data_IF_408709164592
#
_entry.id   IF_408709164592
#
_cell.length_a   1.000
_cell.length_b   1.000
_cell.length_c   1.000
_cell.angle_alpha   90.00
_cell.angle_beta   90.00
_cell.angle_gamma   90.00
#
_symmetry.space_group_name_H-M   'P 1'
#
loop_
_entity.id
_entity.type
_entity.pdbx_description
1 polymer ?
#
# COMPACT_ATOMS: atom_id res chain seq x y z
N UNK A 1 -48.74 4.25 -16.57
CA UNK A 1 -47.44 3.32 -15.85
C UNK A 1 -46.62 2.61 -16.69
N UNK A 2 -45.25 3.22 -16.40
CA UNK A 2 -43.96 2.77 -17.00
C UNK A 2 -43.44 2.03 -16.02
N UNK A 3 -43.39 0.65 -16.72
CA UNK A 3 -42.56 -0.67 -15.86
C UNK A 3 -41.70 -0.17 -15.47
N UNK A 4 -40.74 0.01 -13.99
CA UNK A 4 -39.03 0.22 -13.98
C UNK A 4 -38.55 -1.20 -14.33
N UNK A 5 -37.07 -0.92 -15.09
CA UNK A 5 -36.29 -2.18 -14.98
C UNK A 5 -36.40 -3.01 -13.69
N UNK A 6 -36.27 -4.29 -13.89
CA UNK A 6 -35.91 -4.84 -12.87
C UNK A 6 -34.56 -5.13 -12.84
N UNK A 7 -34.07 -4.85 -12.00
CA UNK A 7 -31.98 -4.90 -11.63
C UNK A 7 -31.35 -3.60 -10.32
N UNK A 8 -32.63 -3.15 -10.11
CA UNK A 8 -31.77 -1.92 -8.86
C UNK A 8 -31.73 -2.98 -7.38
N UNK A 9 -30.41 -3.17 -7.13
CA UNK A 9 -29.85 -3.18 -6.10
C UNK A 9 -30.63 -2.47 -4.68
N UNK A 10 -31.60 -2.25 -4.04
CA UNK A 10 -31.92 -1.91 -2.48
C UNK A 10 -31.10 -2.46 -1.53
N UNK A 11 -30.81 -1.31 -0.96
CA UNK A 11 -30.25 -1.37 0.73
C UNK A 11 -30.96 -0.20 1.31
N UNK A 12 -31.59 -1.05 2.56
CA UNK A 12 -32.13 -0.55 3.47
C UNK A 12 -31.12 -0.29 4.35
N UNK A 13 -30.78 1.50 4.56
CA UNK A 13 -30.50 2.04 5.68
C UNK A 13 -31.64 2.86 6.57
N UNK A 14 -31.75 3.13 7.86
CA UNK A 14 -32.82 3.91 8.80
C UNK A 14 -33.70 4.21 8.12
N UNK A 15 -34.78 3.16 7.26
CA UNK A 15 -36.09 3.09 6.68
C UNK A 15 -36.04 4.10 5.38
N UNK A 16 -35.14 4.43 4.79
CA UNK A 16 -35.21 4.93 3.51
C UNK A 16 -34.79 3.26 2.53
N UNK A 17 -35.33 3.57 1.29
CA UNK A 17 -34.56 3.02 0.39
C UNK A 17 -34.21 3.62 -0.81
N UNK A 18 -32.42 3.70 -0.91
CA UNK A 18 -31.60 4.23 -1.82
C UNK A 18 -31.64 3.50 -3.17
N UNK A 19 -31.88 4.04 -4.05
CA UNK A 19 -31.52 3.58 -5.30
C UNK A 19 -30.01 3.60 -5.63
N UNK A 20 -29.42 2.76 -5.95
CA UNK A 20 -27.83 2.92 -6.53
C UNK A 20 -27.61 4.40 -7.68
N UNK A 21 -28.81 4.26 -8.10
CA UNK A 21 -28.69 5.47 -9.66
C UNK A 21 -29.13 6.77 -8.57
N UNK A 22 -29.90 7.05 -7.58
CA UNK A 22 -30.08 8.58 -6.91
C UNK A 22 -28.66 9.11 -6.65
N UNK A 23 -27.56 8.03 -6.63
CA UNK A 23 -26.23 8.79 -6.25
C UNK A 23 -25.21 9.01 -7.40
N UNK A 24 -25.56 8.60 -8.91
CA UNK A 24 -24.78 8.10 -9.74
C UNK A 24 -24.81 9.48 -10.28
N UNK A 25 -23.68 9.91 -10.69
CA UNK A 25 -23.51 11.30 -11.70
C UNK A 25 -22.31 11.51 -12.89
N UNK A 26 -22.85 11.91 -13.81
CA UNK A 26 -22.52 11.32 -15.01
C UNK A 26 -21.93 12.85 -15.44
N UNK A 27 -20.55 12.26 -15.51
CA UNK A 27 -19.72 13.59 -15.50
C UNK A 27 -19.49 14.05 -17.38
N UNK A 28 -19.65 15.03 -17.35
CA UNK A 28 -19.53 15.56 -18.75
C UNK A 28 -18.04 16.63 -19.42
N UNK A 29 -17.32 17.13 -18.02
CA UNK A 29 -16.13 18.10 -17.99
C UNK A 29 -15.21 17.43 -16.88
N UNK A 30 -13.56 17.27 -17.63
CA UNK A 30 -12.93 17.32 -16.51
C UNK A 30 -12.86 18.92 -15.37
N UNK A 31 -13.46 20.28 -15.57
CA UNK A 31 -14.15 21.07 -14.77
C UNK A 31 -14.99 20.40 -13.52
N UNK A 32 -15.34 19.13 -13.52
CA UNK A 32 -16.28 18.61 -12.67
C UNK A 32 -15.62 18.67 -11.29
N UNK A 33 -15.80 19.15 -10.08
CA UNK A 33 -15.42 19.16 -8.69
C UNK A 33 -15.16 18.03 -8.12
N UNK A 34 -16.25 17.10 -8.53
CA UNK A 34 -16.42 15.50 -8.08
C UNK A 34 -15.57 14.62 -8.39
N UNK A 35 -14.56 14.67 -9.29
CA UNK A 35 -13.48 14.06 -10.19
C UNK A 35 -12.66 14.32 -10.01
N UNK A 36 -11.84 15.82 -9.53
CA UNK A 36 -10.85 16.34 -9.15
C UNK A 36 -10.05 15.23 -8.23
N UNK A 37 -10.29 14.15 -7.15
CA UNK A 37 -9.44 13.16 -7.16
C UNK A 37 -8.57 12.43 -7.85
N UNK A 38 -9.26 12.19 -9.12
CA UNK A 38 -9.19 11.48 -10.15
C UNK A 38 -8.30 12.14 -10.91
N UNK A 39 -8.36 13.57 -10.91
CA UNK A 39 -7.50 14.00 -12.46
C UNK A 39 -6.22 14.37 -12.36
N UNK A 40 -5.51 13.97 -13.97
CA UNK A 40 -3.98 13.31 -14.01
C UNK A 40 -3.51 12.61 -12.88
N UNK A 41 -4.13 11.34 -12.85
CA UNK A 41 -3.45 10.06 -11.98
C UNK A 41 -1.90 9.81 -12.54
N UNK A 42 -1.27 9.82 -13.78
CA UNK A 42 -0.54 9.40 -14.08
C UNK A 42 0.71 9.79 -12.99
N UNK A 43 1.71 8.52 -12.96
CA UNK A 43 2.65 8.29 -12.29
C UNK A 43 3.76 10.01 -11.91
N UNK A 44 4.09 10.54 -12.75
CA UNK A 44 5.01 11.86 -13.31
C UNK A 44 3.81 12.32 -12.57
N UNK A 45 2.03 13.15 -12.75
CA UNK A 45 1.64 14.18 -11.84
C UNK A 45 1.09 13.80 -10.53
N UNK A 46 1.44 13.00 -10.04
CA UNK A 46 1.11 12.25 -8.65
C UNK A 46 1.96 12.22 -7.99
N UNK A 47 3.49 12.31 -8.45
CA UNK A 47 5.16 12.89 -7.34
C UNK A 47 4.71 14.26 -7.48
N UNK A 48 3.92 15.06 -8.26
CA UNK A 48 3.98 16.45 -8.47
C UNK A 48 2.94 16.96 -7.52
N UNK A 49 1.77 15.77 -6.45
CA UNK A 49 0.61 16.21 -5.88
C UNK A 49 0.78 15.61 -4.66
N UNK A 50 1.72 15.06 -4.12
CA UNK A 50 1.69 13.83 -2.96
C UNK A 50 1.94 16.11 -2.01
N UNK A 51 0.50 16.11 -1.48
CA UNK A 51 0.57 16.77 -0.22
C UNK A 51 -0.30 16.15 0.98
N UNK A 52 0.35 15.83 1.83
CA UNK A 52 -0.09 15.72 3.27
C UNK A 52 -1.33 16.23 3.37
N UNK A 53 -1.29 17.36 3.03
CA UNK A 53 -2.82 17.64 3.36
C UNK A 53 -3.85 17.56 2.23
N UNK A 54 -4.13 17.00 1.67
CA UNK A 54 -5.31 16.24 0.95
C UNK A 54 -6.24 14.96 1.76
N UNK A 55 -5.05 14.44 2.64
CA UNK A 55 -5.36 13.48 3.44
C UNK A 55 -6.26 12.37 2.38
N UNK A 56 -5.95 11.93 1.32
CA UNK A 56 -6.89 10.74 0.27
C UNK A 56 -5.86 9.92 -0.24
N UNK A 57 -6.13 8.97 -0.49
CA UNK A 57 -5.13 7.90 -1.90
C UNK A 57 -6.09 7.27 -2.68
N UNK A 58 -5.68 7.20 -3.26
CA UNK A 58 -6.64 6.29 -4.76
C UNK A 58 -6.40 4.94 -4.77
N UNK A 59 -7.73 4.30 -4.34
CA UNK A 59 -7.61 2.46 -4.49
C UNK A 59 -8.18 2.15 -5.99
N UNK A 60 -7.18 1.49 -6.21
CA UNK A 60 -7.39 0.91 -7.85
C UNK A 60 -7.59 -0.50 -8.38
N UNK A 61 -8.59 -0.51 -8.91
CA UNK A 61 -9.02 -2.14 -9.40
C UNK A 61 -10.10 -2.83 -8.05
N UNK A 62 -11.00 -3.51 -8.86
CA UNK A 62 -11.62 -4.28 -7.75
C UNK A 62 -11.87 -4.96 -6.45
N UNK A 63 -10.36 -5.75 -6.33
CA UNK A 63 -10.17 -6.26 -5.55
C UNK A 63 -9.87 -5.63 -4.16
N UNK A 64 -8.72 -4.26 -5.03
CA UNK A 64 -7.88 -2.99 -3.91
C UNK A 64 -9.13 -2.55 -3.21
N UNK A 65 -9.72 -2.08 -4.31
CA UNK A 65 -10.98 -1.23 -3.74
C UNK A 65 -12.27 -2.13 -2.33
N UNK A 66 -12.34 -3.56 -2.79
CA UNK A 66 -13.24 -4.38 -2.02
C UNK A 66 -12.29 -4.46 -0.54
N UNK A 67 -11.10 -4.70 -0.71
CA UNK A 67 -10.11 -5.09 0.29
C UNK A 67 -10.27 -4.03 1.22
N UNK A 68 -10.42 -2.47 0.83
CA UNK A 68 -10.08 -1.13 1.29
C UNK A 68 -11.43 -0.88 2.18
N UNK A 69 -12.59 -1.66 1.87
CA UNK A 69 -13.94 -1.59 1.66
C UNK A 69 -13.76 -2.35 3.48
N UNK A 70 -13.90 -3.48 3.32
CA UNK A 70 -13.51 -4.64 3.98
C UNK A 70 -12.95 -4.17 5.88
N UNK A 71 -12.02 -3.56 5.19
CA UNK A 71 -10.79 -3.12 6.15
C UNK A 71 -11.34 -1.88 7.15
N UNK A 72 -12.54 -1.66 6.51
CA UNK A 72 -13.27 -0.40 6.93
C UNK A 72 -12.99 0.98 6.48
N UNK A 73 -11.81 1.59 5.49
CA UNK A 73 -11.73 2.22 5.05
C UNK A 73 -12.81 2.99 4.63
N UNK A 74 -12.86 4.47 4.30
CA UNK A 74 -13.85 5.41 4.25
C UNK A 74 -14.13 6.03 3.11
N UNK A 75 -14.89 5.53 2.13
CA UNK A 75 -14.84 5.56 0.36
C UNK A 75 -15.59 7.38 0.45
N UNK A 76 -14.64 8.43 0.09
CA UNK A 76 -15.23 9.49 -0.29
C UNK A 76 -15.93 9.32 -1.85
N UNK A 77 -15.50 8.93 -2.83
CA UNK A 77 -16.32 8.59 -4.05
C UNK A 77 -15.50 7.32 -4.95
N UNK A 78 -16.76 7.18 -5.83
CA UNK A 78 -16.21 6.24 -6.63
C UNK A 78 -16.12 6.73 -8.52
N UNK A 79 -15.08 6.33 -9.32
CA UNK A 79 -15.08 6.55 -10.62
C UNK A 79 -15.18 5.20 -11.21
N UNK A 80 -16.02 4.74 -12.11
CA UNK A 80 -15.87 3.66 -12.91
C UNK A 80 -16.75 3.93 -14.13
N UNK A 81 -17.07 2.86 -15.15
CA UNK A 81 -17.99 2.67 -16.59
C UNK A 81 -19.12 2.59 -15.92
N UNK A 82 -19.58 3.55 -16.79
CA UNK A 82 -21.65 2.90 -16.79
C UNK A 82 -22.10 1.43 -16.61
N UNK A 83 -21.15 0.97 -17.33
CA UNK A 83 -21.71 -0.69 -17.35
C UNK A 83 -21.08 -1.57 -16.05
N UNK A 84 -19.97 -0.97 -15.17
CA UNK A 84 -19.64 -1.45 -13.86
C UNK A 84 -20.61 -0.87 -12.93
N UNK A 85 -21.48 -0.47 -12.83
CA UNK A 85 -22.18 -0.07 -11.99
C UNK A 85 -23.62 -0.99 -11.79
N UNK A 86 -23.92 -1.59 -13.13
CA UNK A 86 -25.54 -2.29 -13.14
C UNK A 86 -24.27 -3.72 -13.10
N UNK A 87 -23.18 -3.76 -13.34
CA UNK A 87 -23.03 -5.24 -13.41
C UNK A 87 -21.87 -5.88 -12.11
N UNK A 88 -20.61 -5.87 -12.24
CA UNK A 88 -19.50 -6.74 -11.40
C UNK A 88 -18.98 -5.71 -10.27
N UNK A 89 -19.23 -3.98 -10.67
CA UNK A 89 -19.09 -2.85 -9.52
C UNK A 89 -20.47 -2.89 -8.66
N UNK A 90 -21.25 -4.09 -8.77
CA UNK A 90 -22.29 -3.60 -8.04
C UNK A 90 -22.26 -3.71 -6.58
N UNK A 91 -21.36 -5.34 -6.35
CA UNK A 91 -21.72 -5.76 -5.13
C UNK A 91 -20.50 -4.64 -4.29
N UNK A 92 -19.01 -3.76 -4.88
CA UNK A 92 -18.64 -3.48 -4.65
C UNK A 92 -19.51 -1.85 -3.50
N UNK A 93 -20.19 -1.69 -4.68
CA UNK A 93 -21.36 0.14 -4.32
C UNK A 93 -22.28 -0.68 -3.25
N UNK A 94 -22.58 -1.50 -3.10
CA UNK A 94 -23.12 -2.36 -2.21
C UNK A 94 -22.72 -2.13 -0.88
N UNK A 95 -21.84 -2.36 -0.88
CA UNK A 95 -20.75 -1.72 0.50
C UNK A 95 -20.09 -0.64 1.38
N UNK A 96 -21.06 0.47 0.20
CA UNK A 96 -20.68 1.65 0.66
C UNK A 96 -22.09 2.60 0.20
N UNK A 97 -23.42 2.19 0.26
CA UNK A 97 -24.37 2.69 -0.50
C UNK A 97 -24.75 4.14 -0.37
N UNK A 98 -24.03 4.92 0.23
CA UNK A 98 -24.45 6.00 0.43
C UNK A 98 -23.24 7.12 -0.50
N UNK A 99 -21.73 6.43 -0.47
CA UNK A 99 -20.93 7.16 -1.34
C UNK A 99 -21.31 7.43 -3.05
N UNK A 100 -21.03 8.63 -3.32
CA UNK A 100 -21.17 9.18 -4.45
C UNK A 100 -20.34 8.07 -6.29
N UNK A 101 -20.88 8.45 -6.88
CA UNK A 101 -19.96 7.48 -7.81
C UNK A 101 -20.57 7.91 -8.91
N UNK A 102 -19.08 8.47 -10.00
CA UNK A 102 -18.90 9.36 -11.22
C UNK A 102 -19.03 8.58 -12.08
N UNK A 103 -19.48 8.77 -13.39
CA UNK A 103 -19.70 7.59 -14.48
C UNK A 103 -19.24 9.17 -15.33
N UNK A 104 -19.06 8.25 -16.82
CA UNK A 104 -18.95 9.01 -18.16
C UNK A 104 -18.76 8.55 -19.25
N UNK A 105 -18.29 8.97 -20.45
CA UNK A 105 -18.21 7.86 -21.72
C UNK A 105 -16.49 8.22 -21.71
N UNK A 106 -16.00 6.94 -22.33
CA UNK A 106 -14.47 6.72 -22.42
C UNK A 106 -13.73 8.01 -22.48
N UNK A 107 -14.02 8.33 -23.00
CA UNK A 107 -12.80 9.98 -23.51
C UNK A 107 -12.95 10.83 -22.51
N UNK A 108 -13.98 11.10 -21.69
CA UNK A 108 -14.17 12.10 -20.67
C UNK A 108 -13.51 10.99 -19.56
N UNK A 109 -13.63 9.95 -19.32
CA UNK A 109 -12.97 9.51 -18.11
C UNK A 109 -11.06 9.33 -18.57
N UNK A 110 -10.60 9.02 -19.46
CA UNK A 110 -9.12 8.97 -20.18
C UNK A 110 -8.73 10.65 -19.75
N UNK A 111 -9.52 11.60 -20.38
CA UNK A 111 -9.11 13.09 -20.17
C UNK A 111 -9.18 13.43 -18.02
N UNK A 112 -10.21 12.75 -17.69
CA UNK A 112 -9.62 13.26 -16.24
C UNK A 112 -8.94 12.16 -15.58
N UNK A 113 -8.87 11.04 -15.65
CA UNK A 113 -7.51 10.09 -15.17
C UNK A 113 -6.37 10.08 -15.75
N UNK A 114 -6.26 10.39 -16.99
CA UNK A 114 -4.72 10.63 -18.04
C UNK A 114 -4.83 9.30 -18.50
N UNK A 115 -4.93 8.22 -18.30
CA UNK A 115 -5.21 7.11 -18.88
C UNK A 115 -6.68 6.49 -18.99
N UNK A 116 -6.33 5.49 -20.34
CA UNK A 116 -8.04 4.44 -20.45
C UNK A 116 -8.48 4.11 -19.20
N UNK A 117 -9.40 3.37 -19.14
CA UNK A 117 -10.19 2.66 -17.90
C UNK A 117 -10.15 1.64 -18.68
N UNK A 118 -9.52 0.28 -17.97
CA UNK A 118 -9.88 -0.69 -18.45
C UNK A 118 -11.56 -1.11 -18.21
N UNK A 119 -11.89 -2.06 -18.79
CA UNK A 119 -13.22 -2.24 -18.25
C UNK A 119 -14.38 -2.79 -17.37
N UNK A 120 -13.30 -3.38 -16.58
CA UNK A 120 -13.45 -4.06 -15.52
C UNK A 120 -12.65 -3.01 -14.27
N UNK A 121 -12.21 -1.82 -14.38
CA UNK A 121 -11.82 -1.06 -13.44
C UNK A 121 -12.81 -0.39 -12.76
N UNK A 122 -12.29 0.17 -11.24
CA UNK A 122 -12.74 0.57 -10.29
C UNK A 122 -11.97 0.99 -9.64
N UNK A 123 -12.32 2.82 -9.71
CA UNK A 123 -11.45 3.95 -8.74
C UNK A 123 -12.33 4.29 -7.80
N UNK A 124 -11.49 4.57 -6.64
CA UNK A 124 -11.97 4.82 -5.41
C UNK A 124 -11.34 6.19 -4.82
N UNK A 125 -11.21 6.93 -4.69
CA UNK A 125 -10.91 7.98 -3.71
C UNK A 125 -11.10 7.60 -1.74
N UNK A 126 -10.72 7.60 -1.63
CA UNK A 126 -10.15 7.03 -0.28
C UNK A 126 -9.70 7.86 1.02
N UNK A 127 -10.57 8.35 2.27
CA UNK A 127 -9.82 9.20 2.92
C UNK A 127 -8.49 8.34 3.92
N UNK A 128 -7.75 8.90 3.92
CA UNK A 128 -6.05 8.42 5.08
C UNK A 128 -6.57 7.77 6.40
N UNK A 129 -6.27 6.72 6.73
CA UNK A 129 -6.48 6.58 8.37
C UNK A 129 -5.62 7.51 8.92
N UNK A 130 -5.29 7.67 9.85
CA UNK A 130 -4.60 8.06 10.91
C UNK A 130 -3.37 7.48 10.57
N UNK A 131 -2.16 8.50 10.68
CA UNK A 131 -0.61 7.57 11.07
C UNK A 131 -0.26 6.80 12.42
N UNK A 132 -0.34 5.96 12.69
CA UNK A 132 -0.02 5.13 13.74
C UNK A 132 1.65 5.78 13.65
N UNK A 133 2.15 6.08 15.30
CA UNK A 133 3.19 6.14 15.83
C UNK A 133 4.18 4.57 15.94
N UNK A 134 6.06 4.70 16.01
CA UNK A 134 6.66 3.62 16.20
C UNK A 134 6.33 2.78 17.06
N UNK A 135 6.31 3.47 18.36
CA UNK A 135 5.99 2.65 19.56
C UNK A 135 4.51 1.92 19.37
N UNK A 136 3.37 2.56 18.90
CA UNK A 136 2.22 1.69 18.58
C UNK A 136 2.20 0.51 17.91
N UNK A 137 3.08 0.83 16.59
CA UNK A 137 3.03 0.13 15.68
C UNK A 137 4.19 -1.81 16.08
N UNK A 138 5.30 -1.49 17.13
CA UNK A 138 6.15 -2.07 17.48
C UNK A 138 5.33 -2.67 18.40
N UNK A 139 4.69 -2.06 19.51
CA UNK A 139 4.17 -2.73 20.68
C UNK A 139 4.27 -4.19 21.09
N UNK A 140 3.17 -4.87 20.12
CA UNK A 140 3.05 -6.53 19.76
C UNK A 140 3.72 -7.06 18.60
N UNK A 141 4.63 -6.59 18.03
CA UNK A 141 5.82 -6.48 16.42
C UNK A 141 6.86 -7.25 16.77
N UNK A 142 6.73 -8.53 16.45
CA UNK A 142 7.92 -9.77 16.88
C UNK A 142 9.03 -9.53 15.48
N UNK A 143 8.00 -9.44 14.39
CA UNK A 143 8.96 -9.39 13.15
C UNK A 143 8.92 -8.14 12.03
N UNK A 144 9.89 -7.24 11.85
CA UNK A 144 9.23 -5.84 11.79
C UNK A 144 10.50 -5.85 10.80
N UNK A 145 9.81 -5.50 9.17
CA UNK A 145 10.81 -4.37 8.13
C UNK A 145 11.08 -3.31 8.31
N UNK A 146 12.25 -2.36 7.78
CA UNK A 146 12.57 -1.25 8.48
C UNK A 146 12.82 -1.06 6.60
N UNK A 147 11.80 0.08 5.86
CA UNK A 147 12.52 0.53 4.71
C UNK A 147 13.27 2.02 4.86
N UNK A 148 15.04 2.28 4.29
CA UNK A 148 15.36 2.52 4.81
C UNK A 148 15.64 3.69 2.86
N UNK A 149 14.95 4.64 2.95
CA UNK A 149 15.36 5.41 1.43
C UNK A 149 14.67 4.35 0.19
N UNK A 150 13.99 3.63 0.26
CA UNK A 150 13.18 2.90 -0.75
C UNK A 150 12.53 4.05 -1.62
N UNK A 151 12.78 4.53 -2.62
CA UNK A 151 12.16 5.63 -3.56
C UNK A 151 10.94 5.19 -4.57
N UNK A 152 11.37 4.12 -4.77
CA UNK A 152 10.20 3.73 -5.80
C UNK A 152 9.05 3.11 -5.34
N UNK A 153 7.60 3.60 -5.85
CA UNK A 153 6.71 3.23 -5.15
C UNK A 153 6.11 1.69 -5.31
N UNK A 154 6.57 0.58 -6.42
CA UNK A 154 6.30 -0.14 -6.55
C UNK A 154 7.35 -1.29 -5.86
N UNK A 155 8.36 -0.94 -5.35
CA UNK A 155 8.99 -1.72 -4.45
C UNK A 155 8.61 -1.77 -3.01
N UNK A 156 8.39 -0.04 -2.63
CA UNK A 156 7.71 -0.80 -1.48
C UNK A 156 5.97 -0.91 -1.13
N UNK A 157 5.54 -1.29 -2.33
CA UNK A 157 4.26 -1.92 -2.45
C UNK A 157 4.52 -3.55 -3.04
N UNK A 158 5.81 -3.84 -3.19
CA UNK A 158 5.92 -5.36 -3.35
C UNK A 158 6.46 -5.68 -2.02
N UNK A 159 7.28 -4.82 -1.00
CA UNK A 159 7.70 -5.33 0.04
C UNK A 159 7.00 -5.57 1.10
N UNK A 160 5.12 -4.58 1.15
CA UNK A 160 4.26 -4.60 1.90
C UNK A 160 3.50 -5.58 1.49
N UNK A 161 3.24 -6.31 0.21
CA UNK A 161 2.96 -7.78 -0.26
C UNK A 161 3.20 -8.62 0.46
N UNK A 162 4.58 -8.81 0.36
CA UNK A 162 5.71 -9.60 0.94
C UNK A 162 5.01 -9.81 2.16
N UNK A 163 5.45 -8.66 2.97
CA UNK A 163 5.46 -8.65 4.58
C UNK A 163 4.18 -9.59 4.99
N UNK A 164 3.07 -9.03 4.33
CA UNK A 164 1.96 -9.22 4.45
C UNK A 164 1.56 -11.03 4.18
N UNK A 165 2.14 -11.20 3.04
CA UNK A 165 2.08 -13.13 2.71
C UNK A 165 2.29 -13.61 3.28
N UNK A 166 3.69 -13.45 3.91
CA UNK A 166 4.83 -14.09 4.99
C UNK A 166 4.59 -13.70 6.27
N UNK A 167 3.61 -13.14 6.79
CA UNK A 167 3.22 -12.82 8.24
C UNK A 167 3.97 -12.05 9.08
N UNK A 168 4.68 -11.12 8.62
CA UNK A 168 5.25 -10.38 9.22
C UNK A 168 4.42 -9.25 9.72
N UNK A 169 4.84 -8.84 11.51
CA UNK A 169 4.34 -7.80 11.95
C UNK A 169 3.64 -6.29 11.47
N UNK A 170 5.01 -5.46 11.22
CA UNK A 170 4.67 -4.50 11.16
C UNK A 170 5.95 -4.04 10.17
N UNK A 171 5.71 -2.59 8.94
CA UNK A 171 6.75 -2.21 8.51
C UNK A 171 7.19 -0.95 9.11
N UNK A 172 8.21 -0.55 9.27
CA UNK A 172 8.65 0.98 9.49
C UNK A 172 9.16 1.82 8.46
N UNK A 173 9.13 2.84 7.56
CA UNK A 173 9.51 3.47 7.04
C UNK A 173 10.85 4.73 7.25
N UNK A 174 11.62 5.23 6.57
CA UNK A 174 12.55 6.08 6.70
C UNK A 174 11.57 7.45 6.29
N UNK A 175 11.94 8.55 6.95
CA UNK A 175 11.47 9.97 5.87
C UNK A 175 11.23 10.16 4.22
N UNK A 176 11.92 9.55 4.14
CA UNK A 176 12.82 9.43 2.41
C UNK A 176 12.82 8.50 1.41
N UNK A 177 11.67 7.34 2.30
CA UNK A 177 10.98 6.47 1.65
C UNK A 177 9.76 6.89 0.59
N UNK A 178 9.54 6.22 0.11
CA UNK A 178 8.28 6.45 -1.06
C UNK A 178 6.65 6.14 -0.14
N UNK A 179 5.46 7.22 -0.50
CA UNK A 179 4.57 6.96 0.33
C UNK A 179 3.80 5.39 0.14
N UNK A 180 3.70 5.00 1.36
CA UNK A 180 2.89 3.53 0.87
C UNK A 180 1.54 3.79 0.63
N UNK A 181 0.65 4.89 0.67
CA UNK A 181 -0.37 5.34 0.21
C UNK A 181 -0.25 5.83 -1.38
N UNK A 182 0.74 6.17 -1.88
CA UNK A 182 1.25 6.19 -3.54
C UNK A 182 0.02 5.11 -4.08
N UNK A 183 -0.81 5.89 -5.31
CA UNK A 183 -1.07 4.96 -5.89
C UNK A 183 -0.77 3.90 -6.39
N UNK A 184 0.33 3.50 -7.06
CA UNK A 184 1.26 2.69 -7.76
C UNK A 184 1.66 2.12 -6.32
N UNK A 185 2.46 1.66 -5.21
CA UNK A 185 2.99 1.40 -4.48
C UNK A 185 1.34 0.41 -3.81
N UNK A 186 -0.06 1.26 -3.15
CA UNK A 186 -1.63 0.68 -3.33
C UNK A 186 -1.84 -0.29 -4.34
N UNK A 187 -1.48 -0.28 -5.90
CA UNK A 187 -1.69 -1.04 -6.29
C UNK A 187 -1.24 -2.44 -6.86
N UNK A 188 0.20 -2.06 -6.45
CA UNK A 188 1.40 -3.33 -6.95
C UNK A 188 1.26 -4.24 -5.16
N UNK A 189 0.69 -3.86 -4.10
CA UNK A 189 0.27 -4.54 -2.96
C UNK A 189 -0.79 -4.87 -2.92
N UNK A 190 -2.05 -4.68 -3.64
CA UNK A 190 -3.08 -5.49 -3.84
C UNK A 190 -3.73 -5.02 -2.69
N UNK A 191 -3.74 -3.81 -1.87
CA UNK A 191 -3.90 -3.83 -0.88
C UNK A 191 -3.62 -4.40 0.37
N UNK A 192 -2.36 -4.83 0.70
CA UNK A 192 -1.64 -4.97 1.80
C UNK A 192 -1.01 -3.90 2.73
N UNK A 193 -0.95 -3.16 1.96
CA UNK A 193 -1.04 -1.61 3.03
C UNK A 193 -1.81 -1.20 4.21
N UNK A 194 -3.33 -2.24 3.55
CA UNK A 194 -4.77 -2.01 4.90
C UNK A 194 -4.44 -3.04 5.68
N UNK A 195 -3.36 -3.81 6.01
CA UNK A 195 -3.36 -5.02 6.81
C UNK A 195 -2.27 -5.34 7.52
N UNK A 196 -1.20 -4.76 7.20
CA UNK A 196 0.25 -4.83 7.89
C UNK A 196 0.26 -3.21 8.57
N UNK A 197 -0.07 -3.32 9.56
CA UNK A 197 0.67 -1.90 10.29
C UNK A 197 1.71 -1.45 9.94
N UNK A 198 2.02 0.16 9.96
CA UNK A 198 3.53 0.83 10.00
C UNK A 198 3.50 2.28 10.47
N UNK A 199 4.56 2.61 10.49
CA UNK A 199 4.56 4.06 10.51
C UNK A 199 5.89 4.34 10.31
N UNK A 200 6.09 6.09 10.07
CA UNK A 200 7.13 6.38 9.90
C UNK A 200 8.30 6.74 11.46
N UNK A 201 9.36 6.60 10.76
CA UNK A 201 10.28 6.50 11.97
C UNK A 201 11.09 8.08 11.47
N UNK A 202 12.17 8.24 12.24
CA UNK A 202 12.85 9.19 12.17
C UNK A 202 14.11 9.51 11.22
N UNK A 203 15.12 10.14 11.01
CA UNK A 203 15.90 10.30 10.36
C UNK A 203 16.95 9.11 10.86
N UNK A 204 16.65 8.44 12.05
CA UNK A 204 17.64 7.47 12.03
C UNK A 204 17.56 5.74 11.94
N UNK A 205 16.00 5.78 11.13
CA UNK A 205 15.44 4.74 10.40
C UNK A 205 14.86 3.87 11.41
N UNK A 206 14.85 4.39 12.86
CA UNK A 206 14.55 3.98 14.28
C UNK A 206 15.45 2.51 14.77
N UNK A 207 16.43 2.82 14.19
CA UNK A 207 17.40 1.66 14.92
C UNK A 207 17.59 1.90 16.55
N UNK A 208 17.68 3.36 17.25
CA UNK A 208 17.55 3.23 18.29
C UNK A 208 16.14 3.10 19.60
N UNK A 209 15.26 3.16 18.54
CA UNK A 209 14.03 2.59 19.06
C UNK A 209 13.94 1.11 18.71
N UNK A 210 14.01 0.37 17.58
CA UNK A 210 13.98 -1.06 18.05
C UNK A 210 14.99 -1.81 18.99
N UNK A 211 16.66 -1.62 19.15
CA UNK A 211 17.26 -1.76 20.01
C UNK A 211 16.90 -1.39 21.32
N UNK A 212 16.44 -0.60 21.68
CA UNK A 212 15.71 -0.27 23.27
C UNK A 212 14.07 -0.78 23.76
N UNK A 213 13.76 -1.27 22.51
CA UNK A 213 12.53 -2.55 22.43
C UNK A 213 13.36 -3.71 22.33
N UNK A 214 14.38 -4.22 22.10
CA UNK A 214 15.17 -5.36 22.13
C UNK A 214 15.27 -5.92 21.00
N UNK A 215 14.96 -5.86 19.88
CA UNK A 215 14.95 -6.53 18.68
C UNK A 215 16.53 -6.63 18.26
N UNK A 216 16.27 -7.89 18.13
CA UNK A 216 18.01 -8.05 17.22
C UNK A 216 17.86 -7.26 15.66
N UNK A 217 18.50 -6.81 15.51
CA UNK A 217 18.47 -5.83 14.29
C UNK A 217 19.96 -6.45 13.09
N UNK A 218 18.93 -6.58 12.14
CA UNK A 218 19.72 -6.98 10.57
C UNK A 218 19.77 -5.98 9.77
N UNK A 219 21.49 -5.50 9.17
CA UNK A 219 20.85 -4.81 7.86
C UNK A 219 21.67 -5.46 6.65
N UNK A 220 20.39 -5.28 5.95
CA UNK A 220 20.78 -5.92 4.81
C UNK A 220 21.84 -5.54 3.43
N UNK A 221 23.22 -5.95 3.69
CA UNK A 221 24.05 -5.00 2.70
C UNK A 221 25.09 -6.36 2.56
N UNK A 222 25.69 -6.08 1.54
CA UNK A 222 27.28 -6.32 1.25
C UNK A 222 28.51 -6.51 1.43
N UNK A 223 28.84 -7.22 2.74
CA UNK A 223 29.97 -6.84 3.55
C UNK A 223 30.51 -8.31 3.83
N UNK A 224 32.12 -8.17 4.07
CA UNK A 224 32.61 -9.54 3.91
C UNK A 224 32.16 -10.12 5.63
N UNK A 225 32.03 -9.51 6.20
CA UNK A 225 31.60 -10.04 7.84
C UNK A 225 29.99 -10.49 7.81
N UNK A 226 29.00 -10.30 7.05
CA UNK A 226 28.19 -10.79 7.05
C UNK A 226 27.73 -12.43 6.75
N UNK A 227 26.30 -12.38 7.73
CA UNK A 227 25.47 -13.81 7.70
C UNK A 227 25.11 -13.85 6.53
N UNK A 228 24.66 -15.63 6.01
CA UNK A 228 23.57 -16.01 5.64
C UNK A 228 21.94 -15.70 5.96
N UNK A 229 21.31 -15.13 5.71
CA UNK A 229 19.83 -14.85 6.06
C UNK A 229 19.45 -16.57 6.77
N UNK A 230 19.57 -17.76 6.33
CA UNK A 230 19.64 -19.16 7.21
C UNK A 230 19.94 -19.21 7.98
N UNK A 231 21.18 -18.43 8.28
CA UNK A 231 21.84 -18.43 9.78
C UNK A 231 20.79 -19.00 10.95
N UNK A 232 20.36 -20.07 11.46
CA UNK A 232 19.44 -20.95 12.51
C UNK A 232 20.00 -19.65 13.86
N UNK A 233 20.44 -18.94 13.92
CA UNK A 233 20.52 -17.38 14.43
C UNK A 233 19.68 -16.65 15.17
N UNK A 234 19.62 -16.36 13.41
CA UNK A 234 18.39 -15.58 12.81
C UNK A 234 17.37 -15.57 13.57
N UNK A 235 16.74 -17.12 12.83
CA UNK A 235 15.67 -17.74 12.67
C UNK A 235 14.81 -17.97 14.76
N UNK A 236 16.10 -17.69 15.34
CA UNK A 236 15.99 -18.08 17.06
C UNK A 236 15.72 -16.86 17.76
N UNK A 237 15.82 -15.91 16.72
CA UNK A 237 15.29 -14.05 17.77
C UNK A 237 14.13 -14.11 17.94
N UNK A 238 13.62 -13.53 19.13
CA UNK A 238 12.51 -13.35 19.60
C UNK A 238 11.80 -12.38 18.98
N UNK A 239 12.34 -11.22 18.79
CA UNK A 239 12.04 -10.19 17.80
C UNK A 239 13.26 -10.14 16.96
N UNK A 240 12.78 -9.86 15.72
CA UNK A 240 13.58 -9.48 14.73
C UNK A 240 13.28 -8.09 14.12
N UNK A 241 14.20 -7.83 13.74
CA UNK A 241 13.97 -6.14 12.81
C UNK A 241 14.86 -6.87 11.38
N UNK A 242 14.72 -6.38 10.16
CA UNK A 242 15.49 -6.32 8.93
C UNK A 242 15.52 -5.04 8.24
N UNK A 243 16.45 -4.68 8.09
CA UNK A 243 16.61 -3.01 7.49
C UNK A 243 16.95 -2.98 6.05
N UNK A 244 16.17 -2.63 5.02
CA UNK A 244 16.54 -3.11 3.52
C UNK A 244 16.42 -1.29 2.81
N UNK A 245 17.83 -1.70 2.22
CA UNK A 245 18.09 -0.30 2.08
C UNK A 245 17.98 0.43 0.73
N UNK A 246 18.03 1.67 0.29
CA UNK A 246 18.39 2.69 -0.81
C UNK A 246 18.87 1.79 -2.26
N UNK A 247 17.98 1.49 -3.19
CA UNK A 247 18.66 0.69 -4.86
C UNK A 247 19.43 1.04 -5.36
N UNK A 248 20.11 2.50 -5.12
CA UNK A 248 21.24 3.12 -5.16
C UNK A 248 22.60 3.12 -4.75
N UNK A 249 22.14 3.21 -3.11
CA UNK A 249 23.33 3.37 -2.19
C UNK A 249 22.99 2.34 -1.07
N UNK A 250 22.32 2.00 -0.64
CA UNK A 250 21.91 0.87 -0.16
C UNK A 250 21.71 1.68 1.33
N UNK A 251 21.74 0.74 2.51
CA UNK A 251 21.96 1.36 4.04
C UNK A 251 22.71 2.16 4.01
N UNK A 252 22.23 3.36 4.59
CA UNK A 252 23.36 4.42 5.49
C UNK A 252 24.35 3.34 6.44
N UNK A 253 25.40 4.26 6.39
CA UNK A 253 26.70 3.61 7.33
C UNK A 253 26.11 3.58 8.98
N UNK A 254 25.76 5.06 9.47
CA UNK A 254 25.31 4.88 10.83
C UNK A 254 24.48 3.63 11.09
N UNK A 255 23.15 3.29 9.55
CA UNK A 255 22.49 2.40 10.20
C UNK A 255 23.04 0.96 10.10
N UNK A 256 23.96 0.64 9.68
CA UNK A 256 24.85 -0.50 9.42
C UNK A 256 25.65 -0.20 10.84
N UNK A 257 25.77 0.30 10.92
CA UNK A 257 27.41 0.19 12.58
C UNK A 257 25.98 0.24 13.56
N UNK A 258 24.87 0.55 13.44
CA UNK A 258 23.75 0.25 14.41
C UNK A 258 23.08 -1.04 14.69
N UNK A 259 23.12 -1.50 13.26
CA UNK A 259 22.95 -3.19 12.97
C UNK A 259 23.77 -4.05 14.30
N UNK A 260 22.91 -5.20 14.86
CA UNK A 260 23.80 -6.30 15.43
C UNK A 260 24.48 -6.92 14.77
N UNK A 261 23.80 -7.07 13.34
CA UNK A 261 24.59 -8.23 11.88
C UNK A 261 24.12 -7.87 11.17
N UNK A 262 24.81 -7.90 10.07
CA UNK A 262 24.42 -7.61 8.50
C UNK A 262 24.52 -8.74 8.16
N UNK A 263 23.19 -8.97 6.76
CA UNK A 263 23.48 -10.09 6.45
C UNK A 263 23.26 -10.02 5.03
N UNK A 264 23.93 -11.22 4.32
CA UNK A 264 23.83 -11.09 2.83
C UNK A 264 23.24 -11.97 2.31
N UNK A 265 22.93 -11.86 0.88
CA UNK A 265 22.41 -13.39 -0.03
C UNK A 265 23.71 -13.59 -0.76
N UNK A 266 23.96 -14.48 -0.72
CA UNK A 266 25.25 -14.58 -1.53
C UNK A 266 24.79 -15.01 -3.04
N UNK A 267 25.65 -14.41 -3.84
CA UNK A 267 25.32 -14.28 -5.43
C UNK A 267 25.98 -15.20 -5.60
N UNK A 268 26.00 -15.28 -7.47
CA UNK A 268 26.60 -16.15 -8.32
C UNK A 268 27.22 -15.22 -9.53
N UNK A 269 27.99 -15.21 -10.43
CA UNK A 269 28.28 -14.33 -11.72
C UNK A 269 28.21 -13.20 -11.65
N UNK A 270 29.57 -12.72 -10.83
CA UNK A 270 29.89 -11.67 -10.60
C UNK A 270 28.58 -10.47 -10.09
N UNK A 271 27.44 -10.79 -10.09
CA UNK A 271 26.39 -9.68 -10.32
C UNK A 271 26.36 -9.41 -8.58
N UNK A 272 26.67 -7.87 -8.51
CA UNK A 272 26.18 -7.17 -7.11
C UNK A 272 25.16 -7.26 -6.12
N UNK A 273 23.86 -7.31 -6.41
CA UNK A 273 22.92 -7.30 -5.86
C UNK A 273 21.13 -7.36 -6.93
N UNK A 274 20.78 -7.56 -6.23
CA UNK A 274 19.23 -8.01 -6.57
C UNK A 274 18.27 -6.59 -6.41
N UNK A 275 17.50 -6.74 -7.59
CA UNK A 275 16.41 -5.36 -6.82
C UNK A 275 16.10 -5.58 -5.50
N UNK A 276 15.06 -4.34 -4.59
CA UNK A 276 15.44 -4.71 -3.10
C UNK A 276 14.14 -5.39 -2.48
N UNK A 277 12.86 -5.26 -3.36
CA UNK A 277 11.94 -6.46 -3.47
C UNK A 277 12.04 -7.43 -3.92
N UNK A 278 12.60 -8.18 -4.55
CA UNK A 278 13.30 -9.42 -4.62
C UNK A 278 14.26 -9.67 -3.64
N UNK A 279 15.46 -9.16 -3.02
CA UNK A 279 15.80 -9.32 -2.04
C UNK A 279 15.60 -9.27 -0.38
N UNK A 280 14.21 -8.45 -0.49
CA UNK A 280 13.33 -8.98 0.87
C UNK A 280 12.41 -9.81 0.47
N UNK A 281 12.03 -10.48 -0.05
CA UNK A 281 10.78 -11.72 -0.29
C UNK A 281 12.09 -12.59 0.03
N UNK A 282 14.03 -12.83 -0.48
CA UNK A 282 14.22 -13.78 -0.04
C UNK A 282 14.41 -13.73 2.27
N UNK A 283 14.71 -12.75 2.01
CA UNK A 283 15.16 -12.14 3.43
C UNK A 283 13.69 -12.68 4.36
N UNK A 284 12.92 -11.74 4.13
CA UNK A 284 11.62 -11.73 4.67
C UNK A 284 10.97 -13.98 4.90
N UNK A 285 11.03 -14.07 3.63
CA UNK A 285 10.73 -15.68 3.96
C UNK A 285 11.68 -16.39 4.66
N UNK A 286 12.64 -16.40 4.79
CA UNK A 286 14.12 -17.59 5.56
C UNK A 286 13.69 -16.90 7.13
N UNK A 287 13.58 -15.71 7.28
CA UNK A 287 13.33 -15.27 8.79
C UNK A 287 11.56 -15.33 9.49
N UNK A 288 10.92 -15.75 8.43
CA UNK A 288 9.35 -15.42 8.77
C UNK A 288 9.05 -16.17 9.96
N UNK A 289 8.01 -16.04 10.78
CA UNK A 289 7.88 -16.51 11.94
C UNK A 289 7.07 -17.87 11.78
N UNK A 290 7.60 -18.67 12.20
CA UNK A 290 6.69 -20.61 12.27
C UNK A 290 7.66 -21.27 11.42
N UNK A 291 8.58 -21.15 11.64
CA UNK A 291 9.96 -21.90 10.95
C UNK A 291 10.73 -22.31 11.57
N UNK A 292 10.89 -22.28 13.09
CA UNK A 292 11.35 -23.47 13.94
C UNK A 292 11.35 -24.68 14.26
#
# INVERSE_FOLDING_TARGET
MHKLPSGCGRVLKAGRTVCVMDRVNEIRSTEDMGVRPYFRLTDAQMRAKQRPEEAIFIAEGPKVVKTALERGLKPLSFLMRRKMIEGAGADILAMSPVTPVYTGDDDILEAVTGFRLQRSWVLSAMARPEEKTPEEVLRCARRVAVLEGIWEPSNVGAIFRTAAALGWDAILLSPDCSDPWHRRSVRVCMGSVFTVPFARTGEDSGIGLLGALGFDTCGMALREDSVSPDDPTLRKAERLAVFLGNEDHGLKDATLRGCRRVIRIPMAREIDSLNVAAAAAIALWELRPGRG
#
